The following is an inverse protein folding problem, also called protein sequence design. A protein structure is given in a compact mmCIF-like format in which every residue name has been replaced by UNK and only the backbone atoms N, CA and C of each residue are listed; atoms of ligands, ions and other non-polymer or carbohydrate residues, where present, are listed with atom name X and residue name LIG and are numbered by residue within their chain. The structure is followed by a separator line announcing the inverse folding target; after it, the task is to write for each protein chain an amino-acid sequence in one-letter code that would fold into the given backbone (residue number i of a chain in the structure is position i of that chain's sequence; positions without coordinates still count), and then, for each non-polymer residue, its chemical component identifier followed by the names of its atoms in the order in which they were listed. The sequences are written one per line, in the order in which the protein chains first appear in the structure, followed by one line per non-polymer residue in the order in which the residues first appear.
data_IF_702147221944
#
_entry.id   IF_702147221944
#
_cell.length_a   1.000
_cell.length_b   1.000
_cell.length_c   1.000
_cell.angle_alpha   90.00
_cell.angle_beta   90.00
_cell.angle_gamma   90.00
#
_symmetry.space_group_name_H-M   'P 1'
#
loop_
_entity.id
_entity.type
_entity.pdbx_description
1 polymer ?
#
# COMPACT_ATOMS: atom_id res chain seq x y z
N UNK A 1 -46.83 57.63 -3.29
CA UNK A 1 -45.23 57.09 -2.42
C UNK A 1 -45.46 55.25 -1.89
N UNK A 2 -44.93 54.07 -2.36
CA UNK A 2 -45.23 53.11 -2.41
C UNK A 2 -43.60 52.42 -1.41
N UNK A 3 -43.88 51.86 -0.06
CA UNK A 3 -43.37 51.76 0.90
C UNK A 3 -42.17 51.10 0.61
N UNK A 4 -41.03 51.43 1.12
CA UNK A 4 -39.50 50.92 1.16
C UNK A 4 -39.41 50.20 1.88
N UNK A 5 -40.66 49.22 3.07
CA UNK A 5 -40.32 48.12 3.54
C UNK A 5 -40.42 46.91 3.26
N UNK A 6 -41.50 47.07 1.65
CA UNK A 6 -41.61 45.57 0.91
C UNK A 6 -40.49 44.96 0.70
N UNK A 7 -39.57 45.79 -0.46
CA UNK A 7 -38.34 45.75 -0.88
C UNK A 7 -36.82 45.31 0.23
N UNK A 8 -37.19 45.48 1.42
CA UNK A 8 -36.35 45.19 2.73
C UNK A 8 -36.67 43.43 3.14
N UNK A 9 -37.57 43.09 2.82
CA UNK A 9 -37.73 42.10 3.25
C UNK A 9 -37.76 41.06 2.17
N UNK A 10 -37.89 41.02 1.13
CA UNK A 10 -37.89 40.07 -0.13
C UNK A 10 -36.39 39.76 -0.51
N UNK A 11 -35.50 40.77 -0.36
CA UNK A 11 -33.94 40.93 -0.37
C UNK A 11 -33.65 39.84 0.96
N UNK A 12 -33.71 39.99 2.45
CA UNK A 12 -33.80 39.33 3.55
C UNK A 12 -33.97 38.01 3.58
N UNK A 13 -35.37 37.67 2.83
CA UNK A 13 -35.35 36.93 2.26
C UNK A 13 -35.12 35.58 1.33
N UNK A 14 -34.14 36.59 0.46
CA UNK A 14 -33.34 35.91 -0.61
C UNK A 14 -32.23 34.93 -0.14
N UNK A 15 -31.74 36.54 0.63
CA UNK A 15 -30.16 36.27 1.48
C UNK A 15 -30.51 35.06 2.66
N UNK A 16 -31.27 34.59 3.25
CA UNK A 16 -31.81 33.55 4.24
C UNK A 16 -31.36 32.52 3.21
N UNK A 17 -31.89 32.56 2.24
CA UNK A 17 -32.37 31.26 1.30
C UNK A 17 -31.20 30.58 0.77
N UNK A 18 -30.28 31.62 0.27
CA UNK A 18 -29.11 31.71 -0.24
C UNK A 18 -28.04 31.13 0.80
N UNK A 19 -28.03 31.46 1.86
CA UNK A 19 -26.95 31.04 3.42
C UNK A 19 -27.75 29.65 3.45
N UNK A 20 -28.84 29.44 3.70
CA UNK A 20 -29.36 27.96 3.93
C UNK A 20 -28.73 26.79 2.80
N UNK A 21 -28.70 27.39 1.40
CA UNK A 21 -28.00 27.09 0.37
C UNK A 21 -27.06 26.26 0.31
N UNK A 22 -26.10 27.26 1.02
CA UNK A 22 -24.90 27.64 0.95
C UNK A 22 -24.85 26.59 2.63
N UNK A 23 -25.12 26.98 3.38
CA UNK A 23 -24.92 26.01 4.07
C UNK A 23 -25.17 24.28 4.27
N UNK A 24 -26.38 23.62 3.76
CA UNK A 24 -26.47 22.35 2.33
C UNK A 24 -25.46 22.08 1.75
N UNK A 25 -25.40 23.25 0.77
CA UNK A 25 -23.81 23.18 0.08
C UNK A 25 -22.42 22.21 1.28
N UNK A 26 -22.17 23.01 2.40
CA UNK A 26 -21.18 22.68 3.60
C UNK A 26 -22.10 21.17 3.93
N UNK A 27 -22.90 21.23 3.72
CA UNK A 27 -23.53 19.41 4.69
C UNK A 27 -23.84 18.58 3.41
N UNK A 28 -23.55 19.07 2.52
CA UNK A 28 -23.29 17.83 1.62
C UNK A 28 -21.45 17.84 0.89
N UNK A 29 -20.91 18.61 1.13
CA UNK A 29 -19.28 18.69 1.12
C UNK A 29 -18.56 18.23 2.58
N UNK A 30 -19.37 18.08 3.81
CA UNK A 30 -18.81 17.74 4.64
C UNK A 30 -19.61 16.62 5.56
N UNK A 31 -20.53 15.83 4.35
CA UNK A 31 -20.88 14.29 5.07
C UNK A 31 -19.59 13.53 4.77
N UNK A 32 -18.83 13.05 5.67
CA UNK A 32 -18.10 12.68 5.84
C UNK A 32 -18.37 11.11 4.44
N UNK A 33 -17.26 11.15 3.71
CA UNK A 33 -17.29 9.63 2.62
C UNK A 33 -16.86 8.86 4.18
N UNK A 34 -17.90 8.08 4.61
CA UNK A 34 -17.38 7.12 5.47
C UNK A 34 -17.10 6.39 4.70
N UNK A 35 -15.49 6.59 4.84
CA UNK A 35 -14.97 4.63 3.97
C UNK A 35 -15.80 3.69 4.19
N UNK A 36 -16.79 3.39 5.53
CA UNK A 36 -17.80 2.49 5.24
C UNK A 36 -19.12 1.96 4.41
N UNK A 37 -18.92 3.42 3.49
CA UNK A 37 -20.00 3.25 2.15
C UNK A 37 -19.26 3.61 0.78
N UNK A 38 -18.31 3.36 0.87
CA UNK A 38 -17.23 2.83 -0.41
C UNK A 38 -16.68 1.57 -0.29
N UNK A 39 -17.21 1.06 1.15
CA UNK A 39 -17.12 -0.65 1.28
C UNK A 39 -18.41 -1.08 1.30
N UNK A 40 -19.51 -0.95 0.18
CA UNK A 40 -20.19 -2.05 -0.12
C UNK A 40 -20.55 -2.52 -1.73
N UNK A 41 -19.27 -2.55 -2.21
CA UNK A 41 -20.01 -3.70 -3.73
C UNK A 41 -19.12 -4.93 -3.02
N UNK A 42 -20.13 -5.57 -2.16
CA UNK A 42 -20.14 -6.76 -1.43
C UNK A 42 -19.49 -8.14 -2.35
N UNK A 43 -19.68 -7.72 -3.40
CA UNK A 43 -19.66 -9.00 -4.48
C UNK A 43 -18.85 -8.19 -6.20
N UNK A 44 -17.46 -9.18 -5.90
CA UNK A 44 -16.82 -9.39 -7.07
C UNK A 44 -15.57 -8.26 -6.85
N UNK A 45 -14.65 -9.01 -7.05
CA UNK A 45 -13.36 -8.77 -7.88
C UNK A 45 -13.92 -8.74 -9.54
N UNK A 46 -14.19 -8.08 -10.24
CA UNK A 46 -14.10 -8.29 -11.52
C UNK A 46 -12.92 -8.44 -12.08
N UNK A 47 -12.87 -8.97 -13.39
CA UNK A 47 -11.70 -9.21 -14.12
C UNK A 47 -10.60 -8.03 -13.96
N UNK A 48 -9.49 -7.64 -13.95
CA UNK A 48 -8.91 -6.80 -13.50
C UNK A 48 -9.04 -5.43 -14.25
N UNK A 49 -9.82 -4.82 -13.78
CA UNK A 49 -9.25 -3.14 -14.79
C UNK A 49 -8.07 -3.02 -14.14
N UNK A 50 -7.42 -2.76 -15.43
CA UNK A 50 -5.77 -2.65 -15.59
C UNK A 50 -5.81 -0.58 -15.04
N UNK A 51 -5.41 -0.44 -14.01
CA UNK A 51 -5.70 1.18 -13.65
C UNK A 51 -4.18 1.36 -14.05
N UNK A 52 -4.32 3.14 -13.80
CA UNK A 52 -2.79 3.54 -14.54
C UNK A 52 -2.00 3.43 -13.44
N UNK A 53 -2.70 3.38 -11.33
CA UNK A 53 -1.70 2.78 -10.96
C UNK A 53 -1.01 1.60 -10.38
N UNK A 54 -1.66 0.39 -10.55
CA UNK A 54 -1.47 -1.07 -11.51
C UNK A 54 -0.97 -0.90 -12.72
N UNK A 55 -1.05 -0.58 -13.83
CA UNK A 55 0.37 -0.44 -14.94
C UNK A 55 1.41 0.44 -14.30
N UNK A 56 1.64 1.76 -13.33
CA UNK A 56 2.39 2.08 -13.55
C UNK A 56 3.65 1.69 -12.25
N UNK A 57 2.56 0.48 -11.03
CA UNK A 57 3.35 -0.75 -10.09
C UNK A 57 4.03 -1.70 -10.94
N UNK A 58 3.36 -2.02 -12.20
CA UNK A 58 3.97 -3.39 -13.12
C UNK A 58 4.45 -2.91 -13.62
N UNK A 59 5.01 -1.50 -14.62
CA UNK A 59 6.22 -1.14 -15.30
C UNK A 59 7.37 -0.80 -14.35
N UNK A 60 7.51 -0.51 -12.94
CA UNK A 60 8.02 -0.51 -12.13
C UNK A 60 8.67 -1.17 -11.53
N UNK A 61 7.96 -3.23 -11.44
CA UNK A 61 7.96 -4.19 -11.29
C UNK A 61 8.99 -4.60 -12.32
N UNK A 62 8.79 -4.56 -13.62
CA UNK A 62 9.31 -4.82 -14.71
C UNK A 62 11.10 -4.26 -15.04
N UNK A 63 10.49 -2.71 -14.66
CA UNK A 63 12.47 -2.45 -14.56
C UNK A 63 13.07 -2.65 -13.37
N UNK A 64 12.77 -2.88 -12.05
CA UNK A 64 13.13 -3.78 -11.07
C UNK A 64 14.10 -5.22 -11.84
N UNK A 65 13.27 -5.85 -12.34
CA UNK A 65 13.60 -7.38 -13.31
C UNK A 65 14.75 -7.00 -13.85
N UNK A 66 13.94 -6.19 -14.73
CA UNK A 66 15.22 -5.95 -15.51
C UNK A 66 16.85 -5.49 -15.17
N UNK A 67 16.58 -4.35 -14.25
CA UNK A 67 17.90 -4.47 -13.37
C UNK A 67 18.31 -5.19 -12.08
N UNK A 68 17.55 -6.68 -12.67
CA UNK A 68 17.82 -7.73 -11.69
C UNK A 68 18.11 -7.44 -10.32
N UNK A 69 17.15 -6.43 -9.82
CA UNK A 69 16.93 -5.60 -8.26
C UNK A 69 15.48 -6.77 -7.80
N UNK A 70 14.62 -7.52 -8.69
CA UNK A 70 13.38 -7.84 -8.05
C UNK A 70 13.74 -9.06 -6.91
N UNK A 71 12.64 -9.11 -6.02
CA UNK A 71 13.47 -9.68 -5.06
C UNK A 71 11.57 -10.98 -4.81
N UNK A 72 12.86 -11.98 -4.95
CA UNK A 72 11.64 -13.08 -5.23
C UNK A 72 11.41 -13.64 -3.83
N UNK A 73 10.12 -14.72 -3.52
CA UNK A 73 10.27 -15.08 -2.20
C UNK A 73 11.26 -16.08 -2.48
N UNK A 74 11.33 -15.97 -0.60
CA UNK A 74 12.79 -16.33 0.05
C UNK A 74 14.07 -16.18 -0.45
N UNK A 75 13.90 -14.68 -0.83
CA UNK A 75 15.14 -13.70 -1.35
C UNK A 75 15.03 -12.55 -0.52
N UNK A 76 16.57 -11.73 -0.23
CA UNK A 76 16.85 -10.56 0.33
C UNK A 76 17.92 -10.13 -0.40
N UNK A 77 17.88 -8.54 -1.04
CA UNK A 77 18.59 -7.84 -1.51
C UNK A 77 19.00 -6.83 -1.00
N UNK A 78 20.10 -6.59 -0.80
CA UNK A 78 20.42 -5.37 -0.99
C UNK A 78 20.77 -4.39 -1.80
N UNK A 79 20.55 -3.24 -1.97
CA UNK A 79 20.55 -2.33 -3.42
C UNK A 79 20.90 -0.78 -2.98
N UNK A 80 22.39 -0.42 -3.96
CA UNK A 80 23.26 0.87 -3.06
C UNK A 80 22.26 2.20 -4.03
N UNK A 81 22.24 2.83 -3.46
CA UNK A 81 21.46 4.32 -3.80
C UNK A 81 22.58 5.27 -3.83
N UNK A 82 24.33 5.12 -3.84
CA UNK A 82 25.16 6.03 -3.71
C UNK A 82 25.35 6.56 -5.24
N UNK A 83 25.15 5.59 -6.14
CA UNK A 83 25.31 5.95 -7.83
C UNK A 83 23.95 6.61 -8.18
N UNK A 84 24.79 7.35 -9.18
CA UNK A 84 23.57 8.53 -9.85
C UNK A 84 22.52 7.54 -11.10
N UNK A 85 21.75 7.58 -10.74
CA UNK A 85 20.74 7.21 -11.38
C UNK A 85 19.62 6.68 -10.58
N UNK A 86 17.89 5.99 -11.70
CA UNK A 86 17.23 5.75 -11.17
C UNK A 86 17.21 4.18 -10.32
N UNK A 87 17.13 4.20 -9.16
CA UNK A 87 16.89 2.74 -8.60
C UNK A 87 15.39 2.51 -8.26
N UNK A 88 15.24 0.63 -8.55
CA UNK A 88 14.13 0.33 -8.17
C UNK A 88 14.36 -0.89 -7.29
N UNK A 89 13.42 -1.22 -6.52
CA UNK A 89 13.46 -2.62 -5.77
C UNK A 89 12.23 -2.83 -5.83
N UNK A 90 11.84 -4.02 -6.36
CA UNK A 90 10.45 -4.52 -6.63
C UNK A 90 10.42 -6.31 -5.85
N UNK A 91 8.99 -6.20 -5.27
CA UNK A 91 8.58 -7.56 -4.90
C UNK A 91 7.15 -7.77 -4.99
N UNK A 92 6.57 -8.97 -5.31
CA UNK A 92 4.79 -9.14 -5.16
C UNK A 92 4.99 -10.50 -5.18
N UNK A 93 3.56 -10.99 -5.23
CA UNK A 93 2.71 -12.33 -5.42
C UNK A 93 3.04 -12.32 -3.71
N UNK A 94 2.72 -11.59 -2.82
CA UNK A 94 2.89 -12.11 -0.93
C UNK A 94 2.02 -12.58 -0.35
N UNK A 95 1.17 -13.86 -1.08
CA UNK A 95 0.46 -14.61 -0.83
C UNK A 95 1.11 -15.65 0.08
N UNK A 96 0.57 -15.35 1.63
CA UNK A 96 0.74 -16.28 2.55
C UNK A 96 2.03 -15.66 3.05
N UNK A 97 3.14 -14.51 2.96
CA UNK A 97 3.91 -13.97 2.98
C UNK A 97 4.40 -12.72 3.71
N UNK A 98 5.50 -12.63 4.34
CA UNK A 98 5.83 -10.89 4.34
C UNK A 98 7.25 -10.35 3.80
N UNK A 99 6.95 -9.49 4.10
CA UNK A 99 7.84 -8.54 3.69
C UNK A 99 8.30 -7.40 4.32
N UNK A 100 9.89 -7.75 4.12
CA UNK A 100 10.93 -6.29 4.87
C UNK A 100 11.39 -5.32 4.16
N UNK A 101 11.45 -3.78 4.64
CA UNK A 101 11.83 -2.76 3.92
C UNK A 101 12.62 -1.97 4.39
N UNK A 102 14.14 -2.33 4.58
CA UNK A 102 15.23 -1.39 5.31
C UNK A 102 15.36 -0.12 4.29
N UNK A 103 15.03 1.26 4.82
CA UNK A 103 15.45 2.13 3.47
C UNK A 103 15.89 3.02 4.06
N UNK A 104 16.99 3.71 3.62
CA UNK A 104 17.68 5.17 3.44
C UNK A 104 17.81 5.60 2.47
N UNK A 105 18.66 7.07 2.25
CA UNK A 105 18.82 7.55 1.31
C UNK A 105 20.21 7.05 0.56
N UNK A 106 21.02 6.16 0.52
CA UNK A 106 22.02 5.59 0.64
C UNK A 106 21.66 3.82 -0.01
N UNK A 107 20.82 3.52 0.61
CA UNK A 107 20.32 2.08 0.53
C UNK A 107 19.32 1.58 0.79
N UNK A 108 19.14 0.42 0.14
CA UNK A 108 17.84 -0.46 0.67
C UNK A 108 17.76 -1.84 0.89
N UNK A 109 17.70 -2.41 1.75
CA UNK A 109 17.48 -3.87 2.22
C UNK A 109 16.11 -4.30 1.46
N UNK A 110 15.80 -5.17 0.93
CA UNK A 110 14.52 -5.66 1.16
C UNK A 110 14.16 -6.81 0.67
N UNK A 111 13.64 -7.74 1.89
CA UNK A 111 13.37 -8.90 1.67
C UNK A 111 11.81 -9.81 1.93
N UNK A 112 11.48 -10.99 1.03
CA UNK A 112 10.62 -11.62 0.78
C UNK A 112 10.45 -12.99 1.24
N UNK A 113 9.55 -13.78 2.50
CA UNK A 113 9.51 -15.06 2.69
C UNK A 113 8.14 -15.13 2.87
N UNK A 114 8.13 -16.82 3.08
CA UNK A 114 6.97 -16.95 3.60
C UNK A 114 6.49 -16.81 5.12
N UNK A 115 5.11 -16.28 5.57
CA UNK A 115 4.71 -15.83 6.77
C UNK A 115 4.77 -17.32 7.60
N UNK A 116 6.00 -18.60 7.68
CA UNK A 116 6.13 -19.36 8.56
C UNK A 116 7.57 -19.49 9.28
N UNK A 117 7.74 -20.27 10.41
CA UNK A 117 8.96 -20.27 11.07
C UNK A 117 10.57 -20.59 10.19
N UNK A 118 10.42 -21.32 8.94
CA UNK A 118 11.49 -21.40 8.15
C UNK A 118 11.99 -19.94 7.65
N UNK A 119 10.81 -19.25 7.31
CA UNK A 119 10.89 -17.84 6.73
C UNK A 119 11.43 -17.07 7.73
N UNK A 120 11.32 -17.08 8.60
CA UNK A 120 11.43 -16.03 9.78
C UNK A 120 13.13 -16.38 10.18
N UNK A 121 13.94 -17.73 10.66
CA UNK A 121 14.96 -18.30 10.64
C UNK A 121 15.72 -17.98 9.83
N UNK A 122 15.31 -18.06 8.54
CA UNK A 122 16.02 -17.70 7.27
C UNK A 122 15.96 -16.10 6.92
N UNK A 123 15.42 -15.53 7.20
CA UNK A 123 15.29 -13.95 7.59
C UNK A 123 16.06 -13.15 7.84
N UNK A 124 16.12 -14.19 9.33
CA UNK A 124 16.77 -13.51 10.66
C UNK A 124 18.31 -13.79 9.93
N UNK A 125 18.85 -14.43 9.74
CA UNK A 125 20.47 -14.33 9.24
C UNK A 125 20.68 -13.61 7.85
N UNK A 126 19.69 -13.81 7.38
CA UNK A 126 19.99 -12.98 5.53
C UNK A 126 19.55 -11.70 5.77
N UNK A 127 18.90 -10.91 6.56
CA UNK A 127 18.71 -9.45 6.79
C UNK A 127 19.62 -9.26 7.69
N UNK A 128 20.13 -9.91 8.86
CA UNK A 128 21.14 -9.18 9.65
C UNK A 128 22.64 -9.42 9.27
N UNK A 129 23.09 -10.65 8.05
CA UNK A 129 24.03 -10.41 7.51
C UNK A 129 24.13 -9.03 6.12
N UNK A 130 22.97 -8.87 5.46
CA UNK A 130 23.12 -7.67 4.76
C UNK A 130 23.70 -6.08 5.62
N UNK A 131 22.46 -5.83 6.55
CA UNK A 131 22.50 -5.12 7.41
C UNK A 131 23.77 -5.02 8.35
N UNK A 132 24.68 -5.85 8.56
CA UNK A 132 26.25 -5.76 9.04
C UNK A 132 27.44 -5.34 7.66
N UNK A 133 26.58 -5.95 6.60
CA UNK A 133 27.90 -5.98 5.58
C UNK A 133 27.61 -4.19 4.81
N UNK A 134 26.53 -3.93 4.97
CA UNK A 134 26.41 -2.39 4.40
C UNK A 134 25.47 -1.41 5.16
N UNK A 135 26.19 -2.19 6.66
CA UNK A 135 26.19 -0.88 7.92
C UNK A 135 25.65 0.92 7.06
N UNK A 136 27.10 1.20 6.32
CA UNK A 136 27.57 2.11 6.39
C UNK A 136 26.37 2.48 5.43
N UNK A 137 25.67 2.07 4.59
CA UNK A 137 24.10 2.65 3.49
C UNK A 137 22.76 2.64 4.61
N UNK A 138 23.00 1.50 4.92
CA UNK A 138 21.47 0.96 5.38
C UNK A 138 21.30 1.03 7.22
N UNK A 139 22.50 1.76 7.85
CA UNK A 139 22.69 1.94 9.24
C UNK A 139 21.51 3.51 9.67
N UNK A 140 20.49 2.81 10.99
CA UNK A 140 19.29 3.42 11.13
C UNK A 140 18.20 3.62 10.37
N UNK A 141 18.12 2.94 9.43
CA UNK A 141 17.49 2.99 8.43
C UNK A 141 15.32 2.93 8.78
N UNK A 142 15.07 3.68 8.10
CA UNK A 142 13.31 3.27 8.46
C UNK A 142 13.43 1.79 7.80
N UNK A 143 12.16 1.57 9.07
CA UNK A 143 12.19 -0.02 8.76
C UNK A 143 10.88 -0.09 8.20
N UNK A 144 10.28 -0.85 7.77
CA UNK A 144 8.54 -1.02 7.23
C UNK A 144 8.45 -2.97 6.95
N UNK A 145 7.57 -3.27 7.64
CA UNK A 145 6.97 -4.86 7.87
C UNK A 145 5.67 -4.83 7.08
N UNK A 146 5.75 -5.61 6.03
CA UNK A 146 4.48 -6.04 5.12
C UNK A 146 3.79 -7.44 5.77
N UNK A 147 3.14 -7.68 5.81
CA UNK A 147 1.89 -9.08 6.20
C UNK A 147 0.39 -9.08 5.62
N UNK A 148 0.20 -10.37 5.62
CA UNK A 148 -1.24 -10.39 5.42
C UNK A 148 -2.46 -9.97 6.68
N UNK A 149 -3.05 -9.16 6.22
CA UNK A 149 -4.79 -9.39 7.47
C UNK A 149 -5.63 -10.21 6.11
N UNK A 150 -6.43 -10.68 7.39
CA UNK A 150 -7.61 -11.23 6.89
C UNK A 150 -8.71 -10.11 7.03
N UNK A 151 -9.65 -10.24 5.53
CA UNK A 151 -10.25 -9.11 4.29
C UNK A 151 -10.86 -8.93 5.48
N UNK A 152 -12.36 -9.28 6.79
CA UNK A 152 -13.39 -9.26 7.24
C UNK A 152 -12.92 -8.28 8.70
N UNK A 153 -11.89 -8.64 8.86
CA UNK A 153 -11.83 -8.37 10.44
C UNK A 153 -10.62 -7.56 10.59
N UNK A 154 -9.84 -7.71 9.32
CA UNK A 154 -8.55 -6.95 9.58
C UNK A 154 -7.89 -7.10 10.49
N UNK A 155 -7.41 -8.62 11.40
CA UNK A 155 -6.55 -9.37 11.97
C UNK A 155 -5.64 -9.78 11.12
N UNK A 156 -4.22 -9.67 11.74
CA UNK A 156 -3.44 -10.36 11.18
C UNK A 156 -3.48 -12.05 10.80
N UNK A 157 -2.86 -12.55 9.72
CA UNK A 157 -3.43 -14.00 9.77
C UNK A 157 -2.29 -14.82 10.67
N UNK A 158 -1.25 -14.43 10.78
CA UNK A 158 0.17 -14.77 11.98
C UNK A 158 0.28 -13.65 12.85
N UNK A 159 -0.61 -13.50 14.26
CA UNK A 159 0.34 -12.56 14.84
C UNK A 159 1.32 -12.64 15.54
N UNK A 160 1.19 -14.54 15.70
CA UNK A 160 2.65 -14.38 16.99
C UNK A 160 3.68 -14.27 15.77
N UNK A 161 4.03 -14.67 14.40
CA UNK A 161 4.76 -14.65 13.83
C UNK A 161 5.43 -13.59 13.50
N UNK A 162 4.15 -12.52 13.28
CA UNK A 162 4.41 -11.15 13.18
C UNK A 162 5.05 -10.32 14.32
N UNK A 163 4.66 -10.61 15.22
CA UNK A 163 5.10 -10.26 16.52
C UNK A 163 6.55 -10.35 16.90
N UNK A 164 7.37 -11.44 16.48
CA UNK A 164 8.33 -11.95 16.40
C UNK A 164 9.56 -11.24 15.25
N UNK A 165 8.95 -11.02 14.21
CA UNK A 165 9.27 -10.27 12.76
C UNK A 165 10.07 -8.75 13.42
N UNK A 166 8.55 -8.03 14.25
CA UNK A 166 8.28 -6.67 14.94
C UNK A 166 9.69 -6.65 15.59
N UNK A 167 9.84 -7.44 16.51
CA UNK A 167 10.79 -7.67 17.88
C UNK A 167 12.21 -7.93 16.90
N UNK A 168 12.33 -8.46 16.56
CA UNK A 168 13.73 -8.57 15.21
C UNK A 168 14.40 -7.48 14.48
N UNK A 169 13.05 -7.05 14.07
CA UNK A 169 13.68 -5.80 12.83
C UNK A 169 13.95 -4.24 14.41
N UNK A 170 12.95 -4.46 15.18
CA UNK A 170 12.95 -3.55 15.90
C UNK A 170 14.63 -3.21 16.73
N UNK A 171 15.17 -4.66 17.40
CA UNK A 171 16.25 -5.04 17.88
C UNK A 171 16.99 -4.64 16.92
N UNK A 172 17.14 -5.20 15.95
CA UNK A 172 18.06 -5.30 14.77
C UNK A 172 18.79 -3.59 14.38
N UNK A 173 17.41 -2.80 13.97
CA UNK A 173 17.76 -1.30 13.32
C UNK A 173 17.38 -0.41 14.63
N UNK A 174 16.89 -0.30 15.77
CA UNK A 174 16.64 0.03 16.91
C UNK A 174 15.51 0.80 17.25
N UNK A 175 14.35 0.86 15.94
CA UNK A 175 13.15 1.70 15.97
C UNK A 175 12.31 0.55 15.88
N UNK A 176 11.07 1.04 16.02
CA UNK A 176 9.91 0.51 15.71
C UNK A 176 9.30 0.66 14.42
N UNK A 177 9.27 -0.93 13.29
CA UNK A 177 9.32 -0.79 12.05
C UNK A 177 7.80 -0.22 11.74
N UNK A 178 7.56 0.65 10.51
CA UNK A 178 5.91 0.64 10.30
C UNK A 178 5.49 -0.56 9.98
N UNK A 179 3.85 -0.85 10.34
CA UNK A 179 3.26 -1.98 9.93
C UNK A 179 2.26 -1.60 8.75
N UNK A 180 2.57 -2.03 7.53
CA UNK A 180 1.99 -2.15 6.10
C UNK A 180 1.20 -3.76 6.05
N UNK A 181 -0.03 -3.37 5.66
CA UNK A 181 -0.88 -4.90 5.10
C UNK A 181 -1.55 -4.69 3.83
N UNK A 182 -1.56 -6.21 3.70
CA UNK A 182 -2.26 -6.67 2.39
C UNK A 182 -3.53 -7.73 3.07
N UNK A 183 -4.47 -7.60 2.10
CA UNK A 183 -5.06 -8.93 2.23
C UNK A 183 -5.63 -9.74 0.90
N UNK A 184 -5.73 -11.11 0.69
CA UNK A 184 -5.63 -12.15 -0.10
C UNK A 184 -6.71 -11.63 -1.10
N UNK A 185 -6.32 -11.70 -2.51
CA UNK A 185 -7.54 -11.25 -3.75
C UNK A 185 -8.63 -12.52 -3.18
N UNK A 186 -8.01 -13.61 -3.02
CA UNK A 186 -9.19 -15.48 -2.44
C UNK A 186 -10.10 -14.60 -1.56
N UNK A 187 -9.60 -14.05 -0.36
CA UNK A 187 -10.68 -13.93 0.58
C UNK A 187 -12.14 -13.13 -0.19
N UNK A 188 -12.01 -12.50 -0.92
CA UNK A 188 -12.86 -11.40 -1.51
C UNK A 188 -13.81 -11.68 -2.57
N UNK A 189 -13.43 -13.40 -2.93
CA UNK A 189 -13.58 -13.63 -4.00
C UNK A 189 -14.83 -14.82 -3.29
N UNK A 190 -15.84 -15.60 -3.91
CA UNK A 190 -17.29 -15.88 -3.71
C UNK A 190 -16.60 -17.22 -4.41
N UNK A 191 -16.76 -18.59 -3.90
CA UNK A 191 -16.52 -19.88 -4.04
C UNK A 191 -17.01 -19.90 -5.49
N UNK A 192 -18.51 -19.54 -5.75
CA UNK A 192 -18.93 -19.62 -7.54
C UNK A 192 -18.13 -19.03 -8.57
N UNK A 193 -17.57 -17.80 -7.88
CA UNK A 193 -16.42 -16.68 -8.45
C UNK A 193 -14.98 -17.37 -9.04
N UNK A 194 -14.33 -18.44 -8.26
CA UNK A 194 -13.17 -19.23 -8.23
C UNK A 194 -13.42 -19.67 -9.58
N UNK A 195 -14.00 -20.65 -9.52
CA UNK A 195 -14.30 -21.88 -10.48
C UNK A 195 -14.78 -20.92 -12.21
N UNK A 196 -14.76 -19.55 -12.04
CA UNK A 196 -15.04 -18.65 -13.33
C UNK A 196 -13.83 -18.48 -14.21
N UNK A 197 -13.85 -18.76 -15.18
CA UNK A 197 -12.87 -18.67 -16.36
C UNK A 197 -12.12 -17.32 -16.76
N UNK A 198 -13.14 -16.50 -15.82
CA UNK A 198 -12.67 -15.25 -15.88
C UNK A 198 -12.09 -14.23 -14.96
N UNK A 199 -11.93 -15.30 -13.88
CA UNK A 199 -10.76 -15.02 -12.63
C UNK A 199 -8.96 -14.11 -12.68
N UNK A 200 -9.02 -13.49 -12.47
CA UNK A 200 -7.45 -13.68 -12.83
C UNK A 200 -6.10 -14.17 -11.83
N UNK A 201 -5.73 -15.15 -12.24
CA UNK A 201 -5.21 -15.91 -11.31
C UNK A 201 -4.00 -14.80 -10.71
N UNK A 202 -3.50 -13.83 -11.43
CA UNK A 202 -2.93 -12.74 -10.85
C UNK A 202 -3.50 -11.44 -10.07
N UNK A 203 -4.23 -11.62 -9.47
CA UNK A 203 -5.46 -11.34 -8.47
C UNK A 203 -4.22 -11.00 -7.73
N UNK A 204 -4.35 -9.49 -7.34
CA UNK A 204 -2.83 -9.33 -5.96
C UNK A 204 -2.90 -9.73 -4.99
N UNK A 205 -2.03 -10.75 -4.74
CA UNK A 205 -1.71 -10.89 -3.10
C UNK A 205 -0.61 -10.26 -2.66
N UNK A 206 -0.55 -8.73 -2.82
CA UNK A 206 -0.01 -8.02 -2.31
C UNK A 206 1.47 -7.71 -2.89
N UNK A 207 2.18 -6.36 -2.85
CA UNK A 207 3.37 -6.60 -3.25
C UNK A 207 3.86 -4.99 -3.10
N UNK A 208 4.72 -4.50 -3.50
CA UNK A 208 5.96 -3.09 -3.23
C UNK A 208 6.58 -2.82 -4.20
N UNK A 209 6.95 -1.74 -4.10
CA UNK A 209 8.18 -1.08 -4.91
C UNK A 209 9.16 -0.03 -4.17
N UNK A 210 10.33 0.02 -3.94
CA UNK A 210 11.05 1.09 -3.46
C UNK A 210 11.62 1.90 -4.48
N UNK A 211 11.89 3.12 -4.11
CA UNK A 211 12.37 4.04 -5.63
C UNK A 211 13.20 4.85 -4.91
N UNK A 212 14.50 5.17 -5.61
CA UNK A 212 15.43 6.23 -5.42
C UNK A 212 16.15 6.71 -6.17
N UNK A 213 16.19 8.03 -6.95
CA UNK A 213 16.79 8.81 -7.60
C UNK A 213 18.58 8.65 -7.66
N UNK A 214 18.65 7.92 -6.71
CA UNK A 214 20.27 8.18 -6.39
C UNK A 214 20.95 8.83 -5.82
N UNK A 215 22.40 8.93 -6.15
CA UNK A 215 23.49 10.00 -5.61
C UNK A 215 23.46 10.32 -3.95
N UNK A 216 22.81 9.14 -3.23
CA UNK A 216 23.59 8.85 -1.70
C UNK A 216 22.57 10.14 -0.95
N UNK A 217 21.83 11.37 -1.55
CA UNK A 217 21.41 12.34 -1.29
C UNK A 217 19.85 12.43 -1.34
N UNK A 218 19.00 11.94 -2.25
CA UNK A 218 17.84 11.88 -2.29
C UNK A 218 17.15 11.09 -1.42
N UNK A 219 15.84 11.35 -1.06
CA UNK A 219 14.76 10.61 -0.54
C UNK A 219 14.36 9.63 -1.13
N UNK A 220 14.11 8.06 -0.31
CA UNK A 220 13.30 7.59 -1.10
C UNK A 220 11.61 6.72 -0.78
N UNK A 221 10.98 6.26 -1.77
CA UNK A 221 10.02 6.14 -1.61
C UNK A 221 9.39 5.06 -1.85
N UNK A 222 8.31 4.43 -1.06
CA UNK A 222 7.68 3.32 -0.81
C UNK A 222 6.63 3.10 -1.02
N UNK A 223 6.71 2.24 -2.33
CA UNK A 223 4.80 2.11 -2.75
C UNK A 223 4.18 0.69 -2.16
N UNK A 224 3.47 0.44 -1.77
CA UNK A 224 2.35 -0.77 -1.90
C UNK A 224 1.02 -0.83 -2.81
N UNK A 225 0.79 -2.23 -3.20
CA UNK A 225 -0.05 -2.78 -4.09
C UNK A 225 -1.00 -3.38 -3.20
N UNK A 226 -2.03 -2.86 -3.02
CA UNK A 226 -3.06 -3.62 -1.97
C UNK A 226 -4.51 -4.29 -2.28
N UNK A 227 -5.22 -4.83 -2.59
CA UNK A 227 -6.90 -5.20 -3.17
C UNK A 227 -7.57 -3.94 -3.07
N UNK A 228 -7.59 -3.37 -1.79
CA UNK A 228 -8.10 -2.08 -1.91
C UNK A 228 -8.12 -1.04 -2.79
N UNK A 229 -7.02 -0.91 -3.02
CA UNK A 229 -6.36 0.21 -4.27
C UNK A 229 -7.25 -0.31 -5.89
N UNK A 230 -7.07 -1.75 -5.50
CA UNK A 230 -7.84 -2.36 -7.04
C UNK A 230 -9.10 -2.46 -6.85
N UNK A 231 -9.73 -2.14 -5.82
CA UNK A 231 -11.39 -2.08 -5.20
C UNK A 231 -12.01 -0.09 -5.73
N UNK A 232 -11.08 0.50 -5.05
CA UNK A 232 -11.73 2.05 -4.92
C UNK A 232 -11.44 2.40 -6.45
N UNK A 233 -10.80 1.74 -7.23
CA UNK A 233 -10.54 2.18 -8.51
C UNK A 233 -11.23 1.42 -9.47
N UNK A 234 -11.30 0.59 -9.29
CA UNK A 234 -12.57 -0.09 -9.93
C UNK A 234 -14.11 0.41 -9.85
N UNK A 235 -14.14 1.55 -8.22
CA UNK A 235 -15.38 2.70 -8.76
C UNK A 235 -14.94 3.71 -9.35
N UNK A 236 -14.17 4.08 -10.53
CA UNK A 236 -14.17 5.18 -11.04
C UNK A 236 -15.38 5.48 -11.45
N UNK A 237 -15.81 7.19 -12.10
CA UNK A 237 -16.94 7.27 -12.35
C UNK A 237 -17.83 6.64 -13.54
N UNK A 238 -18.70 5.95 -13.10
CA UNK A 238 -19.54 5.56 -13.72
C UNK A 238 -19.28 5.42 -14.86
N UNK A 239 -19.20 4.33 -16.04
CA UNK A 239 -19.69 4.15 -16.90
C UNK A 239 -21.25 3.52 -17.12
#
# INVERSE_FOLDING_TARGET
MLGSKSFQNGWAKLLASLFFLLAASRLCIAAPYTNQLAVRDDQHLYARVKTPELEAYENKLDASKKANTYVNQDDTKFVDFTAAGNHIVGSSSFAGCFGVILATKQGAIVAHYNLDQNGLDTSKEKITDFYNEHNDKVGGAEAHLYSAITYETGALVEENLYNEYKKFIKDLVGKEPEDHHYTEALETVSEANLDNDNWDPDAVSGGFVVENSGGGGADTSIFFITIERQKVSAQGPGK
#
